data_IF_780736181370
#
_entry.id   IF_780736181370
#
_cell.length_a   1.000
_cell.length_b   1.000
_cell.length_c   1.000
_cell.angle_alpha   90.00
_cell.angle_beta   90.00
_cell.angle_gamma   90.00
#
_symmetry.space_group_name_H-M   'P 1'
#
loop_
_entity.id
_entity.type
_entity.pdbx_description
1 polymer ?
#
# COMPACT_ATOMS: atom_id res chain seq x y z
N UNK A 1 5.91 2.10 -2.48
CA UNK A 1 6.22 2.85 -1.42
C UNK A 1 7.54 4.19 -2.00
N UNK A 2 6.90 4.61 -1.80
CA UNK A 2 8.51 5.79 -1.63
C UNK A 2 9.28 6.04 -1.10
N UNK A 3 10.34 6.88 -1.59
CA UNK A 3 11.58 6.67 -0.55
C UNK A 3 11.34 8.13 0.25
N UNK A 4 10.74 8.85 0.79
CA UNK A 4 10.19 9.33 1.95
C UNK A 4 9.78 8.64 2.62
N UNK A 5 8.60 7.94 2.37
CA UNK A 5 7.69 7.18 3.17
C UNK A 5 8.65 5.79 4.09
N UNK A 6 9.76 5.38 2.62
CA UNK A 6 11.01 4.10 3.31
C UNK A 6 11.82 5.17 4.66
N UNK A 7 12.07 6.42 4.01
CA UNK A 7 12.65 7.04 5.18
C UNK A 7 11.92 7.16 6.37
N UNK A 8 11.08 7.28 6.34
CA UNK A 8 9.94 7.72 8.07
C UNK A 8 9.65 6.52 8.40
N UNK A 9 9.67 5.81 8.13
CA UNK A 9 9.82 4.06 8.57
C UNK A 9 10.95 3.81 9.36
N UNK A 10 12.20 4.06 8.71
CA UNK A 10 13.33 3.80 9.29
C UNK A 10 13.87 4.21 10.10
N UNK A 11 12.58 5.30 10.41
CA UNK A 11 12.71 6.12 11.91
C UNK A 11 11.84 5.66 12.84
N UNK A 12 11.25 4.98 12.65
CA UNK A 12 10.71 4.05 13.55
C UNK A 12 8.96 4.35 13.57
N UNK A 13 8.01 5.62 12.62
CA UNK A 13 6.87 6.02 12.63
C UNK A 13 5.91 4.88 11.75
N UNK A 14 4.61 4.88 11.66
CA UNK A 14 3.83 3.97 11.90
C UNK A 14 3.41 4.15 10.08
N UNK A 15 3.12 2.92 9.19
CA UNK A 15 2.94 3.49 8.20
C UNK A 15 1.41 4.02 7.98
N UNK A 16 1.00 4.54 8.72
CA UNK A 16 0.08 5.76 8.64
C UNK A 16 0.36 6.70 8.81
N UNK A 17 1.64 7.36 9.53
CA UNK A 17 2.23 8.59 9.66
C UNK A 17 3.03 8.62 8.40
N UNK A 18 3.67 7.82 7.90
CA UNK A 18 4.74 7.55 6.85
C UNK A 18 3.86 8.18 5.92
N UNK A 19 2.85 7.97 5.45
CA UNK A 19 2.00 8.00 4.20
C UNK A 19 1.29 9.19 4.54
N UNK A 20 0.64 10.01 5.42
CA UNK A 20 -0.09 11.20 5.59
C UNK A 20 0.94 12.32 6.15
N UNK A 21 2.27 12.03 6.71
CA UNK A 21 3.07 12.91 7.09
C UNK A 21 3.61 14.30 6.00
N UNK A 22 4.31 13.60 4.86
CA UNK A 22 4.79 14.09 3.19
C UNK A 22 3.45 14.78 3.21
N UNK A 23 2.22 14.73 3.23
CA UNK A 23 0.77 15.42 2.53
C UNK A 23 0.67 16.93 3.29
N UNK A 24 0.48 16.38 4.82
CA UNK A 24 0.47 17.75 5.54
C UNK A 24 1.51 18.96 5.05
N UNK A 25 3.11 18.43 5.52
CA UNK A 25 4.00 18.89 5.49
C UNK A 25 4.10 19.90 4.26
N UNK A 26 3.64 19.34 3.25
CA UNK A 26 3.62 20.05 1.49
C UNK A 26 2.23 21.27 1.72
N UNK A 27 1.09 20.81 2.49
CA UNK A 27 0.54 21.54 2.97
C UNK A 27 0.88 22.67 3.57
N UNK A 28 1.76 22.60 4.86
CA UNK A 28 2.04 23.99 5.33
C UNK A 28 3.24 24.90 4.95
N UNK A 29 4.15 24.09 3.54
CA UNK A 29 4.21 24.53 2.97
C UNK A 29 3.85 25.35 1.35
N UNK A 30 2.72 25.10 1.17
CA UNK A 30 1.81 25.43 0.36
C UNK A 30 1.19 26.76 0.93
N UNK A 31 0.52 26.67 2.27
CA UNK A 31 0.22 28.09 3.22
C UNK A 31 0.68 28.62 2.79
N UNK A 32 2.60 28.67 3.50
CA UNK A 32 3.86 29.38 3.71
C UNK A 32 3.45 30.15 2.69
N UNK A 33 4.02 29.22 1.33
CA UNK A 33 4.06 30.11 -0.29
C UNK A 33 3.04 31.19 -0.66
N UNK A 34 2.00 30.32 -0.14
CA UNK A 34 0.48 31.60 -0.67
C UNK A 34 0.57 32.37 0.05
N UNK A 35 0.69 32.93 1.56
CA UNK A 35 1.08 33.78 2.16
C UNK A 35 1.75 34.55 1.83
N UNK A 36 2.91 34.46 1.52
CA UNK A 36 4.12 34.89 0.52
C UNK A 36 3.97 35.72 -0.35
N UNK A 37 3.29 35.27 -1.25
CA UNK A 37 2.78 35.99 -2.55
C UNK A 37 2.26 36.70 -2.57
N UNK A 38 0.83 36.24 -1.89
CA UNK A 38 -0.59 37.16 -1.47
C UNK A 38 0.23 38.27 -0.89
N UNK A 39 0.93 38.40 0.20
CA UNK A 39 1.24 39.74 0.66
C UNK A 39 2.26 40.02 -0.83
N UNK A 40 3.33 40.04 -1.47
CA UNK A 40 3.85 40.26 -2.76
C UNK A 40 2.81 41.10 -3.67
N UNK A 41 1.90 40.69 -4.11
CA UNK A 41 0.58 40.73 -5.35
C UNK A 41 -0.29 41.74 -4.46
N UNK A 42 -0.41 41.53 -3.32
CA UNK A 42 -1.64 42.32 -2.84
C UNK A 42 -0.71 44.11 -3.05
N UNK A 43 0.34 44.24 -2.66
CA UNK A 43 1.03 45.27 -3.08
C UNK A 43 0.59 46.50 -4.58
N UNK A 44 0.65 45.19 -5.15
CA UNK A 44 0.44 45.58 -6.72
C UNK A 44 -0.99 45.53 -7.62
N UNK A 45 -1.79 45.20 -6.71
CA UNK A 45 -3.49 44.62 -7.11
C UNK A 45 -4.37 44.69 -6.19
N UNK A 46 -5.22 45.49 -6.91
CA UNK A 46 -6.46 45.81 -5.81
C UNK A 46 -7.71 44.69 -5.93
N UNK A 47 -7.86 44.03 -7.28
CA UNK A 47 -8.20 42.83 -7.38
C UNK A 47 -8.46 41.07 -6.42
N UNK A 48 -9.68 41.58 -5.73
CA UNK A 48 -9.57 40.56 -4.44
C UNK A 48 -9.98 39.35 -4.81
N UNK A 49 -10.59 39.36 -5.82
CA UNK A 49 -10.96 37.77 -6.96
C UNK A 49 -9.53 37.13 -6.94
N UNK A 50 -9.39 38.15 -7.99
CA UNK A 50 -7.44 37.31 -8.54
C UNK A 50 -6.40 37.21 -7.54
N UNK A 51 -6.35 37.72 -6.10
CA UNK A 51 -5.63 37.64 -5.19
C UNK A 51 -6.29 35.92 -4.52
N UNK A 52 -7.77 35.96 -4.27
CA UNK A 52 -7.97 34.77 -3.39
C UNK A 52 -7.85 33.65 -4.68
N UNK A 53 -8.07 33.94 -5.89
CA UNK A 53 -7.87 32.60 -6.93
C UNK A 53 -6.34 32.60 -6.89
N UNK A 54 -5.18 33.03 -6.98
CA UNK A 54 -3.95 32.69 -6.48
C UNK A 54 -3.37 32.31 -4.98
N UNK A 55 -4.11 33.09 -4.53
CA UNK A 55 -3.49 32.18 -2.86
C UNK A 55 -3.92 30.65 -3.06
N UNK A 56 -5.62 30.33 -3.67
CA UNK A 56 -6.32 29.02 -3.71
C UNK A 56 -4.93 27.88 -4.35
N UNK A 57 -5.01 28.70 -5.41
CA UNK A 57 -4.16 27.66 -6.45
C UNK A 57 -2.56 27.68 -5.86
N UNK A 58 -1.91 28.65 -6.04
CA UNK A 58 -0.29 28.20 -4.84
C UNK A 58 -1.13 27.34 -3.44
N UNK A 59 -1.40 27.38 -2.44
CA UNK A 59 -2.27 26.69 -1.56
C UNK A 59 -2.16 25.19 -1.53
N UNK A 60 -2.39 24.76 -2.87
CA UNK A 60 -3.19 23.60 -3.01
C UNK A 60 -2.15 22.91 -4.29
N UNK A 61 -1.16 23.59 -4.88
CA UNK A 61 -0.33 22.91 -5.93
C UNK A 61 1.36 22.15 -5.43
N UNK A 62 1.48 22.27 -3.95
CA UNK A 62 2.36 21.32 -4.08
C UNK A 62 1.60 20.00 -3.58
N UNK A 63 0.14 19.41 -2.81
CA UNK A 63 -0.49 18.91 -1.76
C UNK A 63 -0.93 17.88 -3.61
N UNK A 64 -1.38 18.62 -4.73
CA UNK A 64 -1.73 18.07 -6.18
C UNK A 64 -0.86 17.48 -6.85
N UNK A 65 0.52 18.04 -7.06
CA UNK A 65 1.47 17.19 -7.50
C UNK A 65 1.74 16.22 -6.69
N UNK A 66 2.26 16.24 -5.13
CA UNK A 66 2.89 14.76 -4.47
C UNK A 66 1.74 13.70 -4.94
N UNK A 67 0.10 14.56 -4.86
CA UNK A 67 -1.08 13.12 -5.03
C UNK A 67 -1.05 12.86 -6.19
N UNK A 68 -0.84 13.35 -7.20
CA UNK A 68 -0.88 12.81 -8.78
C UNK A 68 0.40 11.50 -8.83
N UNK A 69 1.66 11.89 -8.25
CA UNK A 69 2.88 11.18 -8.21
C UNK A 69 2.85 9.65 -6.88
N UNK A 70 2.19 9.84 -6.08
CA UNK A 70 1.75 9.11 -4.60
C UNK A 70 0.42 9.27 -4.41
N UNK A 71 -0.59 8.51 -5.46
CA UNK A 71 -1.82 8.40 -5.08
C UNK A 71 -2.13 7.80 -3.33
N UNK A 72 -3.17 8.41 -2.80
CA UNK A 72 -4.32 7.71 -1.72
C UNK A 72 -5.19 6.98 -1.87
N UNK A 73 -5.06 5.74 -1.75
CA UNK A 73 -6.12 4.48 -2.51
C UNK A 73 -6.83 4.45 -1.20
N UNK A 74 -8.07 3.60 -1.31
CA UNK A 74 -9.37 3.44 -0.47
C UNK A 74 -8.59 3.09 0.89
N UNK A 75 -7.97 1.82 0.25
CA UNK A 75 -7.40 0.90 1.54
C UNK A 75 -5.91 1.66 2.55
N UNK A 76 -5.96 3.17 2.03
CA UNK A 76 -5.47 3.67 3.03
C UNK A 76 -5.95 4.34 4.06
N UNK A 77 -6.99 4.75 3.32
CA UNK A 77 -7.94 5.46 4.57
C UNK A 77 -8.83 4.71 5.10
N UNK A 78 -9.94 3.64 4.83
CA UNK A 78 -10.79 2.70 5.17
C UNK A 78 -9.97 1.36 5.53
N UNK A 79 -10.47 0.52 6.09
CA UNK A 79 -9.77 -1.49 6.36
C UNK A 79 -11.15 -1.68 5.91
N UNK A 80 -10.79 -1.99 4.53
CA UNK A 80 -11.57 -3.08 2.86
C UNK A 80 -11.45 -4.41 3.47
N UNK A 81 -10.95 -5.03 4.52
CA UNK A 81 -10.80 -6.66 4.88
C UNK A 81 -12.37 -7.09 5.09
N UNK A 82 -12.13 -8.31 4.06
CA UNK A 82 -13.45 -9.21 4.12
C UNK A 82 -12.77 -10.49 5.41
N UNK A 83 -14.02 -11.37 5.82
CA UNK A 83 -13.56 -12.65 6.43
C UNK A 83 -13.75 -13.90 5.62
N UNK A 84 -13.40 -14.54 4.67
CA UNK A 84 -13.50 -15.49 3.84
C UNK A 84 -13.38 -16.69 4.46
N UNK A 85 -14.39 -17.34 4.34
CA UNK A 85 -14.85 -19.01 4.69
C UNK A 85 -13.72 -19.96 3.92
N UNK A 86 -12.35 -20.02 4.76
CA UNK A 86 -11.56 -21.22 4.16
C UNK A 86 -12.20 -22.50 5.18
N UNK A 87 -11.92 -23.89 4.45
CA UNK A 87 -11.47 -25.19 4.80
C UNK A 87 -9.91 -25.37 4.86
N UNK A 88 -8.97 -24.70 4.30
CA UNK A 88 -7.42 -24.84 4.45
C UNK A 88 -7.20 -25.37 6.20
N UNK A 89 -6.38 -26.54 5.97
CA UNK A 89 -5.24 -26.20 6.94
C UNK A 89 -4.28 -25.32 7.25
N UNK A 90 -4.71 -24.08 8.03
CA UNK A 90 -2.90 -23.19 7.91
C UNK A 90 -2.25 -23.31 8.89
N UNK A 91 -1.05 -22.74 9.19
CA UNK A 91 0.12 -22.19 9.78
C UNK A 91 -0.62 -21.75 11.33
N UNK A 92 -0.60 -21.84 12.65
CA UNK A 92 -1.05 -21.14 13.72
C UNK A 92 -0.39 -19.94 14.17
N UNK A 93 1.22 -19.66 13.45
CA UNK A 93 1.66 -18.53 13.46
C UNK A 93 0.96 -17.68 12.80
N UNK A 94 1.32 -16.27 13.56
CA UNK A 94 0.33 -15.34 12.18
C UNK A 94 1.04 -14.70 11.58
N UNK A 95 1.01 -14.64 10.25
CA UNK A 95 1.45 -13.97 9.21
C UNK A 95 0.43 -13.74 7.80
N UNK A 96 1.12 -13.02 7.16
CA UNK A 96 0.48 -12.39 5.85
C UNK A 96 0.97 -13.67 4.68
N UNK A 97 0.07 -13.63 3.95
CA UNK A 97 0.24 -14.70 2.44
C UNK A 97 -0.48 -13.69 1.72
N UNK A 98 0.10 -13.98 0.58
CA UNK A 98 -0.30 -13.08 -0.66
C UNK A 98 0.03 -13.88 -1.91
N UNK A 99 -1.79 -14.27 -2.12
CA UNK A 99 -2.05 -15.40 -3.06
C UNK A 99 -1.89 -14.69 -5.09
N UNK A 100 -0.95 -14.83 -5.30
CA UNK A 100 -0.69 -14.82 -6.68
C UNK A 100 -1.10 -15.52 -7.86
N UNK A 101 -0.90 -15.30 -9.27
CA UNK A 101 -1.30 -15.83 -10.70
C UNK A 101 0.29 -15.48 -11.11
N UNK A 102 0.48 -16.26 -12.06
CA UNK A 102 1.29 -16.50 -13.00
C UNK A 102 1.11 -15.18 -13.84
N UNK A 103 1.84 -14.60 -14.68
CA UNK A 103 1.10 -13.87 -15.65
C UNK A 103 0.69 -12.63 -15.67
N UNK A 104 0.01 -12.48 -14.10
CA UNK A 104 -0.42 -11.32 -13.98
C UNK A 104 0.06 -10.31 -13.49
N UNK A 105 0.02 -8.92 -13.53
CA UNK A 105 0.82 -7.83 -13.83
C UNK A 105 0.87 -7.15 -12.46
N UNK A 106 -0.33 -7.66 -11.97
CA UNK A 106 -0.63 -6.71 -10.85
C UNK A 106 -0.07 -7.53 -9.21
N UNK A 107 0.10 -9.02 -9.36
CA UNK A 107 0.32 -9.68 -8.77
C UNK A 107 2.21 -9.75 -8.39
N UNK A 108 2.58 -9.21 -10.09
CA UNK A 108 4.02 -8.76 -10.17
C UNK A 108 4.10 -7.80 -9.41
N UNK A 109 3.99 -6.70 -9.63
CA UNK A 109 3.58 -5.18 -8.97
C UNK A 109 3.96 -5.23 -7.08
N UNK A 110 2.96 -6.16 -6.92
CA UNK A 110 2.78 -6.37 -5.10
C UNK A 110 4.16 -6.70 -4.68
N UNK A 111 5.50 -7.48 -5.37
CA UNK A 111 6.87 -8.31 -5.12
C UNK A 111 7.07 -6.98 -4.79
N UNK A 112 7.28 -6.32 -5.11
CA UNK A 112 8.14 -4.67 -4.79
C UNK A 112 7.65 -4.17 -3.80
N UNK A 113 6.00 -4.01 -3.38
CA UNK A 113 5.87 -3.29 -2.11
C UNK A 113 5.80 -4.58 -0.98
N UNK A 114 5.73 -6.52 -1.45
CA UNK A 114 6.34 -6.41 0.18
C UNK A 114 7.54 -6.50 0.02
N UNK A 115 8.66 -6.35 -0.42
CA UNK A 115 9.78 -6.21 -0.42
C UNK A 115 10.12 -5.12 -0.07
N UNK A 116 9.70 -3.77 -0.14
CA UNK A 116 9.29 -2.64 0.85
C UNK A 116 9.07 -2.48 2.25
N UNK A 117 8.00 -3.37 2.65
CA UNK A 117 7.55 -3.47 3.57
C UNK A 117 7.95 -4.61 4.74
N UNK A 118 8.23 -5.23 4.15
CA UNK A 118 8.99 -6.90 4.80
C UNK A 118 10.22 -6.17 5.55
N UNK A 119 11.03 -5.28 5.60
CA UNK A 119 11.75 -5.28 7.07
C UNK A 119 10.80 -4.29 8.12
N UNK A 120 9.97 -3.88 7.69
CA UNK A 120 8.99 -3.32 8.79
C UNK A 120 7.99 -3.90 9.35
N UNK A 121 7.48 -5.42 8.55
CA UNK A 121 6.32 -5.99 8.89
C UNK A 121 7.08 -6.90 10.20
N UNK A 122 6.35 -7.18 11.23
CA UNK A 122 6.33 -7.77 12.15
C UNK A 122 6.18 -9.43 12.28
N UNK A 123 5.72 -9.45 11.44
CA UNK A 123 5.26 -11.35 10.83
C UNK A 123 5.66 -11.37 9.55
N UNK A 124 5.83 -12.81 9.42
CA UNK A 124 6.29 -12.94 8.51
C UNK A 124 5.25 -12.97 6.85
N UNK A 125 6.24 -12.94 5.81
CA UNK A 125 4.95 -13.06 4.70
C UNK A 125 5.41 -13.78 3.48
N UNK A 126 4.54 -14.71 2.85
CA UNK A 126 4.37 -15.18 1.99
C UNK A 126 3.77 -15.48 1.00
N UNK A 127 4.26 -15.83 -0.23
CA UNK A 127 3.95 -16.09 -1.37
C UNK A 127 2.98 -17.47 -1.76
N UNK A 128 1.54 -17.58 -1.95
CA UNK A 128 1.75 -18.61 -2.92
C UNK A 128 1.22 -18.51 -4.29
N UNK A 129 2.00 -18.91 -4.87
CA UNK A 129 1.75 -19.14 -6.56
C UNK A 129 1.33 -19.73 -6.99
N UNK A 130 -0.01 -19.37 -7.80
CA UNK A 130 -1.12 -20.43 -8.27
C UNK A 130 -0.29 -21.04 -9.32
N UNK A 131 -0.28 -22.05 -9.66
CA UNK A 131 -0.12 -23.35 -10.67
C UNK A 131 0.80 -24.33 -10.75
N UNK A 132 1.58 -25.09 -11.82
CA UNK A 132 1.86 -26.32 -11.17
C UNK A 132 3.03 -26.38 -11.76
N UNK A 133 3.79 -25.34 -12.72
CA UNK A 133 4.94 -25.06 -13.05
C UNK A 133 6.47 -23.87 -12.03
N UNK A 134 7.11 -25.23 -11.58
CA UNK A 134 8.46 -24.95 -11.04
C UNK A 134 9.05 -23.62 -11.13
N UNK A 135 8.76 -23.10 -12.54
CA UNK A 135 9.38 -21.71 -13.23
C UNK A 135 8.70 -21.33 -12.86
N UNK A 136 7.18 -20.63 -12.62
CA UNK A 136 6.52 -19.88 -12.32
C UNK A 136 6.77 -19.23 -10.59
N UNK A 137 7.36 -20.31 -9.85
CA UNK A 137 7.56 -20.28 -8.10
C UNK A 137 8.93 -19.82 -8.58
N UNK A 138 10.16 -20.21 -9.44
CA UNK A 138 11.32 -19.71 -9.42
C UNK A 138 11.01 -18.01 -10.04
N UNK A 139 10.31 -18.02 -10.79
CA UNK A 139 9.87 -16.24 -11.11
C UNK A 139 9.41 -15.30 -10.02
N UNK A 140 9.06 -16.00 -9.42
CA UNK A 140 8.25 -14.89 -7.85
C UNK A 140 9.61 -14.96 -6.89
N UNK A 141 10.32 -16.45 -6.55
CA UNK A 141 11.06 -15.82 -5.69
C UNK A 141 12.21 -15.13 -5.72
N UNK A 142 12.39 -15.20 -7.29
CA UNK A 142 13.37 -13.98 -7.57
C UNK A 142 13.13 -12.69 -7.65
N UNK A 143 11.64 -12.17 -7.83
CA UNK A 143 11.25 -11.19 -7.47
C UNK A 143 11.23 -11.06 -6.38
N UNK A 144 10.52 -11.80 -5.40
CA UNK A 144 10.73 -10.92 -3.81
C UNK A 144 12.17 -11.27 -3.24
N UNK A 145 13.26 -11.70 -3.58
CA UNK A 145 14.25 -12.22 -2.77
C UNK A 145 14.07 -13.13 -2.18
N UNK A 146 15.23 -13.57 -1.09
CA UNK A 146 15.24 -14.93 -0.02
C UNK A 146 14.76 -14.59 1.10
N UNK A 147 14.10 -13.11 1.37
CA UNK A 147 13.79 -12.94 2.73
C UNK A 147 11.81 -13.11 2.68
N UNK A 148 11.57 -13.52 1.54
CA UNK A 148 9.84 -14.06 1.41
C UNK A 148 10.26 -15.08 1.01
N UNK A 149 9.49 -16.44 1.65
CA UNK A 149 9.41 -17.43 0.77
C UNK A 149 8.14 -17.62 -0.27
N UNK A 150 8.26 -18.05 -0.82
CA UNK A 150 7.19 -18.66 -1.78
C UNK A 150 7.00 -20.18 -2.07
N UNK A 151 5.69 -20.59 -2.15
CA UNK A 151 5.22 -21.64 -1.97
C UNK A 151 4.74 -21.97 -3.13
N UNK A 152 4.41 -23.69 -4.36
CA UNK A 152 3.45 -23.72 -4.99
C UNK A 152 2.54 -23.86 -4.64
N UNK A 153 1.09 -23.33 -5.09
CA UNK A 153 -0.12 -24.06 -4.72
C UNK A 153 -0.93 -24.70 -6.23
N UNK A 154 -0.96 -25.61 -5.97
CA UNK A 154 -1.63 -26.16 -7.80
C UNK A 154 -2.47 -26.16 -7.86
N UNK A 155 -4.05 -26.07 -6.40
CA UNK A 155 -5.18 -26.29 -6.58
C UNK A 155 -5.76 -24.78 -6.35
N UNK A 156 -6.38 -24.55 -7.47
CA UNK A 156 -6.98 -23.06 -7.67
C UNK A 156 -8.37 -23.22 -6.98
N UNK A 157 -8.70 -24.46 -6.87
CA UNK A 157 -10.05 -24.60 -6.36
C UNK A 157 -10.29 -24.59 -4.87
N UNK A 158 -9.15 -24.66 -4.29
CA UNK A 158 -9.45 -24.33 -2.46
C UNK A 158 -9.12 -22.81 -2.82
N UNK A 159 -8.49 -22.25 -3.08
CA UNK A 159 -8.04 -20.54 -2.92
C UNK A 159 -8.94 -20.17 -3.33
N UNK A 160 -9.73 -20.21 -4.50
CA UNK A 160 -10.57 -19.19 -5.06
C UNK A 160 -11.80 -18.86 -4.23
N UNK A 161 -12.28 -19.12 -2.75
CA UNK A 161 -13.38 -19.15 -2.47
C UNK A 161 -13.02 -17.92 -1.32
N UNK A 162 -11.28 -17.98 -1.17
CA UNK A 162 -10.38 -16.97 -0.40
C UNK A 162 -10.43 -15.76 -1.30
N UNK A 163 -9.95 -16.22 -3.19
CA UNK A 163 -9.77 -14.64 -3.41
C UNK A 163 -10.76 -13.67 -4.05
N UNK A 164 -11.97 -15.12 -4.08
CA UNK A 164 -13.18 -14.30 -4.95
C UNK A 164 -12.85 -14.48 -6.77
N UNK A 165 -11.94 -14.88 -6.81
CA UNK A 165 -11.37 -14.12 -8.63
C UNK A 165 -10.53 -13.17 -8.42
N UNK A 166 -10.21 -12.31 -7.42
CA UNK A 166 -9.35 -11.53 -7.19
C UNK A 166 -7.92 -11.69 -7.26
N UNK A 167 -7.01 -11.05 -8.17
CA UNK A 167 -5.02 -11.52 -7.97
C UNK A 167 -4.87 -10.46 -7.66
N UNK A 168 -3.14 -9.59 -7.09
CA UNK A 168 -3.14 -10.36 -5.86
C UNK A 168 -4.19 -10.19 -4.56
N UNK A 169 -4.53 -11.20 -3.67
CA UNK A 169 -5.22 -11.29 -2.58
C UNK A 169 -4.50 -11.31 -1.44
N UNK A 170 -4.38 -10.80 -0.45
CA UNK A 170 -3.54 -10.67 0.51
C UNK A 170 -4.26 -10.88 1.97
N UNK A 171 -3.42 -11.97 2.56
CA UNK A 171 -4.47 -13.11 3.31
C UNK A 171 -3.81 -13.00 4.82
N UNK A 172 -4.54 -12.38 5.85
CA UNK A 172 -4.02 -12.40 7.51
C UNK A 172 -4.29 -13.59 8.36
N UNK A 173 -3.10 -14.71 8.46
CA UNK A 173 -3.83 -15.66 9.34
C UNK A 173 -3.03 -15.59 10.35
N UNK A 174 -3.94 -15.80 11.32
CA UNK A 174 -3.46 -16.15 12.79
C UNK A 174 -4.40 -17.56 13.82
N UNK A 175 -3.50 -18.13 14.55
CA UNK A 175 -4.12 -19.44 14.82
C UNK A 175 -4.93 -20.42 14.20
N UNK A 176 -4.12 -20.54 13.07
CA UNK A 176 -4.96 -21.73 11.85
C UNK A 176 -6.14 -20.97 10.76
N UNK A 177 -6.44 -19.95 11.68
CA UNK A 177 -7.78 -19.72 10.28
C UNK A 177 -7.07 -17.74 10.01
N UNK A 178 -8.07 -17.60 8.57
CA UNK A 178 -8.34 -16.31 7.63
C UNK A 178 -9.07 -15.43 9.03
N UNK A 179 -8.28 -14.60 9.25
CA UNK A 179 -8.80 -13.15 10.54
C UNK A 179 -9.10 -12.25 9.19
N UNK A 180 -8.69 -11.74 8.03
CA UNK A 180 -8.76 -10.86 7.27
C UNK A 180 -8.36 -11.30 5.69
N UNK A 181 -8.88 -10.41 4.93
CA UNK A 181 -8.44 -10.88 3.60
C UNK A 181 -8.99 -9.29 3.16
N UNK A 182 -7.70 -9.16 2.02
CA UNK A 182 -7.94 -7.88 1.16
C UNK A 182 -7.88 -8.25 -0.12
N UNK A 183 -8.49 -7.48 -1.39
CA UNK A 183 -8.01 -7.51 -2.80
C UNK A 183 -6.90 -6.31 -3.15
N UNK A 184 -6.49 -6.65 -4.09
CA UNK A 184 -4.96 -5.48 -4.80
C UNK A 184 -5.54 -4.21 -4.15
N UNK A 185 -6.33 -3.45 -4.23
CA UNK A 185 -7.14 -1.89 -4.38
C UNK A 185 -7.03 -1.69 -2.72
N UNK A 186 -7.62 -2.20 -2.02
CA UNK A 186 -8.03 -2.76 -0.54
C UNK A 186 -6.68 -2.83 0.18
N UNK A 187 -5.52 -3.13 -0.18
CA UNK A 187 -4.63 -3.49 0.39
C UNK A 187 -3.71 -2.41 0.83
N UNK A 188 -4.09 -1.14 1.47
CA UNK A 188 -3.56 0.02 2.00
C UNK A 188 -2.57 -0.13 3.55
N UNK A 189 -2.88 0.92 3.93
CA UNK A 189 -1.83 1.38 5.00
C UNK A 189 -2.47 0.79 6.56
N UNK A 190 -3.73 1.21 6.26
CA UNK A 190 -4.91 -0.41 7.31
C UNK A 190 -4.77 -1.18 7.28
N UNK A 191 -4.62 -2.18 6.49
CA UNK A 191 -4.42 -3.53 6.40
C UNK A 191 -2.62 -3.33 6.84
N UNK A 192 -1.91 -2.61 6.27
CA UNK A 192 -0.43 -2.70 7.07
C UNK A 192 -0.08 -2.29 8.73
N UNK A 193 -1.02 -1.83 8.78
CA UNK A 193 -0.74 -1.16 10.47
C UNK A 193 -1.69 -3.07 11.02
N UNK A 194 -1.81 -4.08 10.76
CA UNK A 194 -2.43 -5.21 11.14
C UNK A 194 -0.96 -5.93 11.63
N UNK A 195 0.13 -6.02 10.41
CA UNK A 195 1.27 -6.48 10.77
C UNK A 195 2.38 -6.01 11.32
N UNK A 196 1.83 -5.63 12.27
CA UNK A 196 2.70 -4.63 13.45
C UNK A 196 2.40 -4.92 14.84
#
# INVERSE_FOLDING_TARGET
>A
MNSIETFLLSLGLSFGIAKFLPYFLLGMLGWFLARFIYRRVKAKTTNRWLLGLLFIATFIQPVLIYFAIYPIYQGDLVDLSYNPKSRLRLSQSKHLVVIALPGCKYCTESTQLMKGIKPYAKVPIEYWVLGSDSSDLNSYQALVGSQIHCELKPNLSEVLPITEGSFPTYVLIEHGKITKAWHNDAFGVRALNELN
#
